data_IF_977122128023
#
_entry.id   IF_977122128023
#
_cell.length_a   1.000
_cell.length_b   1.000
_cell.length_c   1.000
_cell.angle_alpha   90.00
_cell.angle_beta   90.00
_cell.angle_gamma   90.00
#
_symmetry.space_group_name_H-M   'P 1'
#
loop_
_entity.id
_entity.type
_entity.pdbx_description
1 polymer ?
#
# COMPACT_ATOMS: atom_id res chain seq x y z
N UNK A 1 8.80 -3.09 72.55
CA UNK A 1 9.91 -2.69 71.88
C UNK A 1 9.14 -2.71 69.78
N UNK A 2 8.84 -1.86 69.58
CA UNK A 2 8.34 -2.27 68.58
C UNK A 2 9.44 -2.19 67.17
N UNK A 3 9.45 -3.01 66.29
CA UNK A 3 9.68 -2.73 65.46
C UNK A 3 10.21 -1.64 63.95
N UNK A 4 11.14 -1.24 63.64
CA UNK A 4 11.64 0.15 62.95
C UNK A 4 11.29 -0.51 61.20
N UNK A 5 10.04 -0.16 60.84
CA UNK A 5 10.03 -0.63 59.73
C UNK A 5 10.54 0.59 59.00
N UNK A 6 11.53 0.40 58.03
CA UNK A 6 12.27 1.38 57.21
C UNK A 6 11.41 1.81 55.80
N UNK A 7 10.87 3.01 55.44
CA UNK A 7 10.36 3.13 54.78
C UNK A 7 11.44 3.94 53.50
N UNK A 8 11.58 2.95 52.81
CA UNK A 8 11.84 3.02 51.35
C UNK A 8 11.17 3.69 50.82
N UNK A 9 11.11 5.13 50.46
CA UNK A 9 10.68 5.96 49.16
C UNK A 9 10.62 6.30 48.05
N UNK A 10 10.28 5.12 47.32
CA UNK A 10 10.93 4.72 45.72
C UNK A 10 9.90 5.94 44.93
N UNK A 11 10.36 6.96 44.16
CA UNK A 11 10.42 7.95 43.46
C UNK A 11 9.12 7.10 42.36
N UNK A 12 8.01 8.27 41.90
CA UNK A 12 6.75 7.76 40.95
C UNK A 12 7.27 7.99 39.84
N UNK A 13 7.27 6.62 38.35
CA UNK A 13 7.68 6.73 37.57
C UNK A 13 7.24 7.95 36.75
N UNK A 14 7.79 8.41 35.66
CA UNK A 14 7.72 9.56 34.63
C UNK A 14 6.76 9.07 33.75
N UNK A 15 5.54 10.14 33.36
CA UNK A 15 4.29 10.03 32.97
C UNK A 15 4.88 9.52 30.97
N UNK A 16 3.90 8.94 30.56
CA UNK A 16 4.13 8.76 29.29
C UNK A 16 4.03 9.71 28.49
N UNK A 17 5.26 10.28 26.91
CA UNK A 17 4.96 10.84 26.36
C UNK A 17 3.75 11.19 25.49
N UNK A 18 3.19 12.57 25.45
CA UNK A 18 1.87 13.11 24.80
C UNK A 18 2.46 13.48 23.35
N UNK A 19 1.44 12.86 22.56
CA UNK A 19 1.83 13.16 20.84
C UNK A 19 1.78 14.31 20.45
N UNK A 20 2.55 14.99 19.71
CA UNK A 20 2.78 16.12 18.84
C UNK A 20 2.22 16.50 18.79
N UNK A 21 0.79 18.01 18.64
CA UNK A 21 0.47 18.77 17.95
C UNK A 21 1.16 19.54 16.85
N UNK A 22 0.98 19.78 15.44
CA UNK A 22 1.88 20.32 15.06
C UNK A 22 0.98 22.03 14.89
N UNK A 23 2.19 23.08 15.04
CA UNK A 23 2.35 24.74 15.08
C UNK A 23 0.96 25.34 14.40
N UNK A 24 0.45 25.85 14.94
CA UNK A 24 -0.43 27.15 14.41
C UNK A 24 0.09 28.44 14.43
N UNK A 25 0.65 28.45 12.42
CA UNK A 25 1.16 29.87 12.61
C UNK A 25 0.58 30.99 12.19
N UNK A 26 0.54 31.60 12.74
CA UNK A 26 -0.69 33.52 12.80
C UNK A 26 -0.71 34.20 11.73
N UNK A 27 -1.53 34.42 11.37
CA UNK A 27 -1.93 35.66 10.17
C UNK A 27 -1.04 36.83 9.96
N UNK A 28 -0.56 36.98 9.59
CA UNK A 28 -0.17 39.01 8.75
C UNK A 28 -0.16 39.03 7.53
N UNK A 29 -1.30 40.37 7.47
CA UNK A 29 -1.90 41.04 6.62
C UNK A 29 -0.81 41.68 5.63
N UNK A 30 -0.31 41.61 4.56
CA UNK A 30 0.54 43.05 3.91
C UNK A 30 0.39 42.85 2.63
N UNK A 31 -0.73 43.76 1.76
CA UNK A 31 -0.93 44.34 0.49
C UNK A 31 -0.10 44.43 -0.54
N UNK A 32 0.18 43.72 -1.83
CA UNK A 32 0.83 44.35 -2.76
C UNK A 32 0.66 43.46 -4.33
N UNK A 33 0.08 44.13 -5.32
CA UNK A 33 -0.21 44.56 -6.35
C UNK A 33 0.57 43.54 -7.81
N UNK A 34 -0.40 43.35 -8.13
CA UNK A 34 -0.56 42.65 -10.02
C UNK A 34 0.54 41.21 -10.67
N UNK A 35 -0.41 41.15 -11.69
CA UNK A 35 -0.33 39.09 -12.44
C UNK A 35 0.12 38.78 -13.54
N UNK A 36 0.21 37.54 -14.49
CA UNK A 36 0.17 36.33 -13.86
C UNK A 36 1.23 35.92 -15.12
N UNK A 37 1.52 34.60 -15.63
CA UNK A 37 0.52 33.35 -16.31
C UNK A 37 1.27 31.81 -14.99
N UNK A 38 -0.02 30.97 -14.85
CA UNK A 38 -0.25 29.67 -14.86
C UNK A 38 1.00 28.45 -15.00
N UNK A 39 1.33 28.18 -14.35
CA UNK A 39 0.41 26.17 -14.69
C UNK A 39 0.69 25.87 -13.17
N UNK A 40 -0.32 24.82 -13.11
CA UNK A 40 -0.53 24.04 -11.97
C UNK A 40 0.19 23.07 -11.43
N UNK A 41 0.79 22.78 -10.17
CA UNK A 41 1.16 21.21 -9.77
C UNK A 41 0.75 19.79 -9.42
N UNK A 42 0.86 19.33 -9.63
CA UNK A 42 0.68 18.02 -9.47
C UNK A 42 -1.03 17.70 -8.39
N UNK A 43 -1.52 16.88 -9.10
CA UNK A 43 -2.36 16.25 -8.88
C UNK A 43 -2.36 14.98 -7.69
N UNK A 44 -2.15 14.95 -6.69
CA UNK A 44 -1.89 13.93 -5.20
C UNK A 44 -3.55 13.51 -5.25
N UNK A 45 -3.72 12.39 -6.29
CA UNK A 45 -4.94 11.28 -5.91
C UNK A 45 -5.43 11.31 -4.09
N UNK A 46 -5.80 11.60 -3.28
CA UNK A 46 -6.31 10.64 -1.89
C UNK A 46 -6.60 9.50 -2.70
N UNK A 47 -6.29 8.92 -1.28
CA UNK A 47 -6.58 7.56 -1.13
C UNK A 47 -7.95 6.72 -0.91
N UNK A 48 -7.78 5.53 -2.00
CA UNK A 48 -9.48 5.44 -2.17
C UNK A 48 -10.21 5.33 -1.05
N UNK A 49 -11.65 5.43 -0.91
CA UNK A 49 -12.24 5.55 0.30
C UNK A 49 -13.02 4.21 0.30
N UNK A 50 -13.32 3.57 1.35
CA UNK A 50 -13.56 2.26 1.27
C UNK A 50 -15.24 2.23 0.58
N UNK A 51 -15.30 1.54 -0.55
CA UNK A 51 -16.13 1.20 -1.12
C UNK A 51 -17.73 0.45 -0.59
N UNK A 52 -18.73 0.84 -0.37
CA UNK A 52 -19.90 0.64 -0.07
C UNK A 52 -19.45 -1.35 -0.25
N UNK A 53 -19.76 -2.32 0.29
CA UNK A 53 -19.62 -3.32 0.27
C UNK A 53 -21.20 -3.76 -0.51
N UNK A 54 -21.07 -4.22 -1.71
CA UNK A 54 -22.64 -4.23 -2.86
C UNK A 54 -22.97 -5.68 -1.86
N UNK A 55 -24.32 -5.54 -1.79
CA UNK A 55 -24.85 -7.08 -1.11
C UNK A 55 -24.82 -7.86 -2.23
N UNK A 56 -23.91 -9.16 -2.49
CA UNK A 56 -24.23 -10.15 -3.97
C UNK A 56 -25.37 -10.97 -3.40
N UNK A 57 -26.10 -11.69 -4.46
CA UNK A 57 -27.28 -12.29 -5.04
C UNK A 57 -27.44 -13.03 -3.60
N UNK A 58 -26.75 -13.62 -3.04
CA UNK A 58 -27.27 -14.69 -1.53
C UNK A 58 -27.00 -13.73 -0.32
N UNK A 59 -26.90 -12.80 0.06
CA UNK A 59 -26.58 -11.72 0.80
C UNK A 59 -28.41 -10.93 1.05
N UNK A 60 -28.21 -10.71 -0.44
CA UNK A 60 -29.97 -10.29 -0.72
C UNK A 60 -30.77 -11.42 -0.66
N UNK A 61 -30.70 -12.20 -0.83
CA UNK A 61 -31.76 -13.65 -0.61
C UNK A 61 -31.89 -13.82 0.79
N UNK A 62 -31.02 -13.73 1.82
CA UNK A 62 -30.79 -14.33 3.12
C UNK A 62 -31.41 -12.63 3.85
N UNK A 63 -31.21 -11.63 3.56
CA UNK A 63 -32.10 -10.21 3.82
C UNK A 63 -33.30 -10.66 3.75
N UNK A 64 -33.90 -10.93 1.91
CA UNK A 64 -35.32 -10.86 1.73
C UNK A 64 -36.06 -12.27 2.54
N UNK A 65 -35.23 -13.76 2.81
CA UNK A 65 -35.75 -14.99 3.91
C UNK A 65 -36.43 -13.92 4.85
N UNK A 66 -35.15 -13.39 5.21
CA UNK A 66 -35.39 -12.37 7.06
C UNK A 66 -37.11 -11.97 6.79
N UNK A 67 -36.46 -10.63 6.12
CA UNK A 67 -37.85 -10.22 6.15
C UNK A 67 -39.69 -10.47 5.79
N UNK A 68 -39.41 -11.51 5.01
CA UNK A 68 -40.76 -12.57 4.70
C UNK A 68 -40.79 -13.54 5.47
N UNK A 69 -39.58 -13.98 6.37
CA UNK A 69 -40.04 -15.09 7.68
C UNK A 69 -40.63 -13.88 9.05
N UNK A 70 -40.03 -12.73 9.29
CA UNK A 70 -40.35 -11.82 9.74
C UNK A 70 -42.18 -11.08 9.70
N UNK A 71 -42.56 -11.12 8.54
CA UNK A 71 -43.66 -10.47 8.29
C UNK A 71 -44.62 -11.76 8.55
N UNK A 72 -44.14 -12.81 7.70
CA UNK A 72 -44.97 -14.22 8.35
C UNK A 72 -45.39 -14.72 9.56
N UNK A 73 -44.16 -14.31 10.49
CA UNK A 73 -44.37 -14.81 11.97
C UNK A 73 -44.82 -13.65 12.59
N UNK A 74 -44.98 -12.08 12.53
CA UNK A 74 -46.02 -10.77 12.98
C UNK A 74 -47.11 -11.03 12.46
N UNK A 75 -47.90 -11.26 11.07
CA UNK A 75 -48.93 -11.99 10.67
C UNK A 75 -49.82 -13.22 11.35
N UNK A 76 -48.68 -13.68 12.33
CA UNK A 76 -50.00 -15.21 12.96
C UNK A 76 -50.01 -14.43 14.19
N UNK A 77 -49.39 -13.37 14.36
CA UNK A 77 -50.00 -12.25 16.27
C UNK A 77 -50.83 -11.49 15.64
N UNK A 78 -51.88 -12.19 14.71
CA UNK A 78 -52.88 -11.68 14.53
C UNK A 78 -54.35 -10.63 15.45
N UNK A 79 -54.91 -9.76 15.54
CA UNK A 79 -55.88 -8.84 16.03
C UNK A 79 -56.89 -9.93 16.48
N UNK A 80 -57.77 -10.89 15.90
CA UNK A 80 -58.07 -11.72 16.41
C UNK A 80 -58.09 -12.67 17.32
N UNK A 81 -56.67 -13.52 16.91
CA UNK A 81 -55.96 -14.02 17.72
C UNK A 81 -55.33 -13.82 19.04
N UNK A 82 -55.04 -12.50 18.67
CA UNK A 82 -54.78 -11.58 20.53
C UNK A 82 -56.17 -11.20 20.98
N UNK A 83 -57.21 -10.94 20.97
CA UNK A 83 -58.13 -11.06 21.11
C UNK A 83 -58.99 -12.15 22.12
N UNK A 84 -58.94 -13.19 21.65
CA UNK A 84 -59.27 -13.78 22.59
C UNK A 84 -58.41 -14.81 23.26
N UNK A 85 -56.97 -14.20 23.59
CA UNK A 85 -56.26 -14.41 24.43
C UNK A 85 -56.33 -13.37 26.29
N UNK A 86 -57.64 -12.30 25.63
CA UNK A 86 -57.75 -10.92 26.43
C UNK A 86 -58.99 -11.21 26.42
N UNK A 87 -60.01 -12.35 26.84
CA UNK A 87 -61.53 -11.44 26.65
C UNK A 87 -62.49 -10.50 27.39
N UNK A 88 -61.24 -10.36 28.77
CA UNK A 88 -62.23 -9.49 29.52
C UNK A 88 -62.10 -7.75 29.49
N UNK A 89 -60.66 -7.57 28.26
CA UNK A 89 -60.38 -6.59 28.40
C UNK A 89 -60.75 -6.15 26.77
N UNK A 90 -60.59 -7.33 25.93
CA UNK A 90 -61.59 -7.30 24.94
C UNK A 90 -62.83 -6.81 24.78
N UNK A 91 -63.65 -6.54 25.45
CA UNK A 91 -65.49 -6.49 25.95
C UNK A 91 -64.93 -5.14 26.20
N UNK A 92 -64.34 -5.21 27.24
CA UNK A 92 -63.95 -3.70 28.30
C UNK A 92 -63.22 -2.14 27.48
N UNK A 93 -62.49 -2.58 26.82
CA UNK A 93 -61.55 -1.80 25.89
C UNK A 93 -60.52 -2.05 25.04
N UNK A 94 -61.56 -2.37 23.93
CA UNK A 94 -61.28 -3.09 22.44
C UNK A 94 -60.13 -1.94 22.14
N UNK A 95 -60.12 -0.93 21.81
CA UNK A 95 -59.30 0.27 21.78
C UNK A 95 -57.73 0.24 22.09
N UNK A 96 -58.20 0.47 23.39
CA UNK A 96 -57.10 0.02 24.13
C UNK A 96 -56.02 -1.38 23.71
N UNK A 97 -56.74 -2.42 23.70
CA UNK A 97 -56.19 -3.60 22.99
C UNK A 97 -55.78 -3.64 21.83
N UNK A 98 -56.30 -3.12 20.65
CA UNK A 98 -55.45 -2.94 19.80
C UNK A 98 -54.43 -1.71 19.10
N UNK A 99 -54.40 -1.17 20.29
CA UNK A 99 -52.99 -0.22 20.32
C UNK A 99 -51.61 -0.79 21.04
N UNK A 100 -52.07 -1.38 22.19
CA UNK A 100 -50.98 -2.41 22.68
C UNK A 100 -50.41 -3.25 21.43
N UNK A 101 -51.71 -4.12 20.90
CA UNK A 101 -51.04 -5.03 20.46
C UNK A 101 -50.00 -4.12 18.73
N UNK A 102 -50.35 -3.03 18.72
CA UNK A 102 -49.89 -2.83 17.47
C UNK A 102 -48.67 -1.97 17.86
N UNK A 103 -48.27 -1.45 18.76
CA UNK A 103 -46.91 -0.88 19.37
C UNK A 103 -46.52 -2.54 19.78
N UNK A 104 -46.77 -3.48 20.36
CA UNK A 104 -45.75 -4.75 20.45
C UNK A 104 -45.43 -4.79 19.06
N UNK A 105 -46.34 -5.04 17.92
CA UNK A 105 -45.84 -5.59 16.64
C UNK A 105 -44.56 -4.91 16.34
N UNK A 106 -45.18 -3.44 16.37
CA UNK A 106 -44.05 -2.19 15.86
C UNK A 106 -42.42 -2.02 16.68
N UNK A 107 -42.72 -2.43 17.95
CA UNK A 107 -41.42 -2.62 18.62
C UNK A 107 -40.88 -3.92 18.36
N UNK A 108 -41.16 -4.84 18.23
CA UNK A 108 -40.61 -6.49 17.81
C UNK A 108 -39.91 -6.21 16.56
N UNK A 109 -41.00 -5.63 15.54
CA UNK A 109 -40.22 -5.76 14.15
C UNK A 109 -38.87 -4.88 13.89
N UNK A 110 -39.01 -3.59 14.85
CA UNK A 110 -38.13 -2.62 15.20
C UNK A 110 -36.38 -3.15 15.76
N UNK A 111 -37.09 -4.30 17.13
CA UNK A 111 -35.98 -4.90 17.60
C UNK A 111 -35.43 -6.14 16.33
N UNK A 112 -36.42 -6.65 16.04
CA UNK A 112 -35.56 -7.57 15.09
C UNK A 112 -34.90 -7.21 14.39
N UNK A 113 -35.14 -6.00 13.67
CA UNK A 113 -34.40 -5.32 12.32
C UNK A 113 -32.87 -4.86 13.06
N UNK A 114 -33.31 -4.11 13.34
CA UNK A 114 -32.03 -3.52 14.32
C UNK A 114 -30.94 -4.70 14.94
N UNK A 115 -31.40 -5.69 15.54
CA UNK A 115 -30.77 -7.00 16.03
C UNK A 115 -30.12 -7.71 14.93
N UNK A 116 -30.84 -7.90 14.02
CA UNK A 116 -30.36 -8.83 12.69
C UNK A 116 -29.33 -7.80 11.80
N UNK A 117 -29.28 -6.58 11.38
CA UNK A 117 -28.53 -5.62 10.86
C UNK A 117 -26.96 -5.41 11.62
N UNK A 118 -27.45 -5.89 13.05
CA UNK A 118 -26.16 -5.54 13.70
C UNK A 118 -25.49 -7.17 14.13
N UNK A 119 -25.86 -8.27 13.24
CA UNK A 119 -25.25 -9.39 13.64
C UNK A 119 -24.87 -9.58 12.15
N UNK A 120 -25.20 -8.92 10.96
CA UNK A 120 -24.73 -9.01 9.75
C UNK A 120 -23.74 -8.13 9.95
N UNK A 121 -23.74 -7.27 10.39
CA UNK A 121 -22.09 -6.34 10.35
C UNK A 121 -21.39 -6.82 11.20
N UNK A 122 -21.42 -7.29 12.39
CA UNK A 122 -20.26 -8.26 13.53
C UNK A 122 -19.77 -9.18 12.92
N UNK A 123 -20.29 -10.21 12.18
CA UNK A 123 -20.05 -11.42 11.73
C UNK A 123 -19.70 -11.28 10.30
N UNK A 124 -19.63 -9.53 9.68
CA UNK A 124 -19.25 -9.31 8.38
C UNK A 124 -19.59 -10.77 7.27
N UNK A 125 -20.78 -10.96 7.55
CA UNK A 125 -21.70 -11.80 6.78
C UNK A 125 -21.86 -11.50 5.39
N UNK A 126 -21.67 -9.47 4.88
CA UNK A 126 -22.09 -9.86 4.06
C UNK A 126 -20.39 -10.16 2.84
N UNK A 127 -19.71 -9.74 3.20
CA UNK A 127 -18.45 -9.52 3.21
C UNK A 127 -18.29 -11.45 2.96
N UNK A 128 -18.20 -11.94 3.80
CA UNK A 128 -18.67 -13.19 3.72
C UNK A 128 -19.24 -14.24 2.37
N UNK A 129 -19.92 -13.27 2.55
CA UNK A 129 -21.11 -14.02 1.32
C UNK A 129 -21.00 -13.69 0.03
N UNK A 130 -20.14 -12.65 -0.35
CA UNK A 130 -19.85 -12.21 -1.54
C UNK A 130 -18.30 -13.33 -1.93
N UNK A 131 -17.61 -12.91 -0.89
CA UNK A 131 -16.22 -14.08 -0.95
C UNK A 131 -16.81 -15.54 -1.65
N UNK A 132 -17.62 -15.86 -0.76
CA UNK A 132 -18.21 -17.08 -1.26
C UNK A 132 -18.82 -17.30 -2.72
N UNK A 133 -19.45 -16.67 -3.42
CA UNK A 133 -20.17 -16.11 -4.81
C UNK A 133 -18.95 -16.42 -5.26
N UNK A 134 -18.24 -15.36 -5.09
CA UNK A 134 -16.76 -15.39 -6.10
C UNK A 134 -15.77 -16.87 -5.78
N UNK A 135 -15.90 -17.30 -4.60
CA UNK A 135 -15.11 -18.65 -4.95
C UNK A 135 -16.13 -19.91 -5.48
N UNK A 136 -17.48 -19.87 -5.59
CA UNK A 136 -18.52 -20.22 -6.35
C UNK A 136 -18.49 -19.88 -7.66
N UNK A 137 -18.32 -18.56 -8.19
CA UNK A 137 -17.91 -18.44 -9.61
C UNK A 137 -16.22 -18.92 -10.03
N UNK A 138 -15.71 -19.11 -9.55
CA UNK A 138 -14.27 -19.47 -9.68
C UNK A 138 -14.44 -20.86 -10.36
N UNK A 139 -14.86 -21.96 -8.76
CA UNK A 139 -14.51 -22.75 -9.11
C UNK A 139 -15.56 -23.30 -10.06
N UNK A 140 -16.73 -22.83 -10.12
CA UNK A 140 -17.55 -23.28 -11.80
C UNK A 140 -17.18 -22.77 -13.27
N UNK A 141 -16.15 -21.93 -13.13
CA UNK A 141 -15.30 -22.01 -14.28
C UNK A 141 -14.23 -22.90 -13.84
N UNK A 142 -13.95 -23.14 -13.28
CA UNK A 142 -13.09 -24.21 -13.71
C UNK A 142 -13.15 -25.47 -13.42
N UNK A 143 -14.47 -26.08 -13.20
CA UNK A 143 -15.32 -27.11 -13.43
C UNK A 143 -15.79 -26.96 -15.11
N UNK A 144 -16.45 -25.73 -15.87
CA UNK A 144 -16.74 -25.37 -16.94
C UNK A 144 -15.01 -26.12 -17.99
N UNK A 145 -13.71 -25.63 -17.54
CA UNK A 145 -12.60 -25.74 -18.14
C UNK A 145 -12.02 -27.18 -18.33
N UNK A 146 -12.60 -27.88 -17.00
CA UNK A 146 -12.38 -29.24 -16.75
C UNK A 146 -13.41 -30.29 -17.98
N UNK A 147 -14.48 -29.42 -17.68
CA UNK A 147 -16.01 -30.37 -18.96
C UNK A 147 -15.09 -29.86 -20.47
N UNK A 148 -15.03 -28.93 -20.70
CA UNK A 148 -13.70 -28.44 -21.94
C UNK A 148 -12.83 -28.90 -22.11
N UNK A 149 -12.48 -30.18 -21.70
CA UNK A 149 -10.83 -31.01 -21.69
C UNK A 149 -10.17 -30.22 -21.22
N UNK A 150 -9.99 -29.03 -20.95
CA UNK A 150 -8.33 -28.57 -20.08
C UNK A 150 -8.64 -28.86 -18.83
N UNK A 151 -8.36 -29.45 -17.97
CA UNK A 151 -8.26 -29.76 -16.79
C UNK A 151 -8.48 -30.84 -16.03
N UNK A 152 -7.41 -31.61 -15.43
CA UNK A 152 -7.94 -32.16 -14.20
C UNK A 152 -8.52 -32.41 -13.18
N UNK A 153 -9.56 -33.11 -12.45
CA UNK A 153 -10.65 -32.83 -11.39
C UNK A 153 -10.08 -32.21 -10.24
N UNK A 154 -10.93 -31.71 -9.91
CA UNK A 154 -9.91 -31.19 -8.14
C UNK A 154 -10.43 -32.14 -7.33
N UNK A 155 -8.96 -32.38 -7.18
CA UNK A 155 -8.94 -32.96 -5.16
C UNK A 155 -9.27 -33.09 -4.49
N UNK A 156 -10.32 -33.18 -3.55
CA UNK A 156 -10.85 -32.25 -2.06
C UNK A 156 -9.96 -32.62 -1.16
N UNK A 157 -10.22 -31.65 -0.02
CA UNK A 157 -8.83 -31.16 0.61
C UNK A 157 -8.66 -32.12 1.63
N UNK A 158 -9.70 -33.02 2.40
CA UNK A 158 -9.72 -34.27 3.13
C UNK A 158 -9.16 -35.24 2.78
N UNK A 159 -8.64 -35.45 1.40
CA UNK A 159 -7.47 -36.54 0.53
C UNK A 159 -6.50 -36.47 0.32
N UNK A 160 -6.27 -35.08 0.39
CA UNK A 160 -4.84 -34.19 -0.10
C UNK A 160 -3.70 -34.44 1.39
N UNK A 161 -2.36 -34.90 1.09
CA UNK A 161 -1.36 -35.56 1.87
C UNK A 161 -1.32 -34.20 2.45
N UNK A 162 -0.62 -34.74 3.62
CA UNK A 162 -0.38 -33.25 4.80
C UNK A 162 1.03 -31.99 4.29
N UNK A 163 2.05 -32.67 3.55
CA UNK A 163 2.89 -31.96 2.57
C UNK A 163 2.57 -31.02 1.35
N UNK A 164 1.09 -31.55 0.77
CA UNK A 164 1.07 -30.85 -0.17
C UNK A 164 -0.17 -29.55 0.43
N UNK A 165 -0.61 -29.71 1.51
CA UNK A 165 -1.48 -28.77 2.17
C UNK A 165 -0.39 -27.70 2.93
N UNK A 166 0.61 -27.87 3.23
CA UNK A 166 1.67 -27.26 3.66
C UNK A 166 2.52 -26.58 2.58
N UNK A 167 2.66 -26.98 1.51
CA UNK A 167 3.37 -26.51 0.03
C UNK A 167 2.17 -26.02 -0.17
N UNK A 168 0.96 -25.82 -0.40
CA UNK A 168 0.17 -25.05 -0.76
C UNK A 168 0.12 -23.44 -0.06
N UNK A 169 -0.09 -23.67 0.99
CA UNK A 169 0.21 -22.53 1.82
C UNK A 169 1.09 -21.99 2.45
N UNK A 170 1.98 -22.54 1.61
CA UNK A 170 3.65 -22.11 1.52
C UNK A 170 4.02 -20.99 0.11
N UNK A 171 3.16 -21.74 -0.68
CA UNK A 171 3.56 -21.20 -2.00
C UNK A 171 3.12 -19.57 -2.48
N UNK A 172 2.08 -19.03 -1.39
CA UNK A 172 1.54 -17.82 -1.78
C UNK A 172 3.13 -16.64 -1.55
N UNK A 173 3.33 -17.07 -0.02
CA UNK A 173 4.40 -16.27 0.29
C UNK A 173 5.56 -16.48 -0.61
N UNK A 174 6.40 -17.89 -0.57
CA UNK A 174 7.33 -17.86 -1.63
C UNK A 174 7.27 -17.31 -2.84
N UNK A 175 6.26 -17.21 -3.56
CA UNK A 175 6.19 -16.60 -4.93
C UNK A 175 6.04 -14.98 -4.55
N UNK A 176 5.97 -14.17 -3.42
CA UNK A 176 6.10 -13.03 -3.26
C UNK A 176 6.85 -12.55 -3.19
N UNK A 177 8.20 -13.47 -2.19
CA UNK A 177 9.10 -13.66 -1.90
C UNK A 177 10.10 -13.93 -3.42
N UNK A 178 9.71 -14.58 -4.22
CA UNK A 178 11.01 -14.69 -5.30
C UNK A 178 10.54 -13.64 -6.28
N UNK A 179 10.05 -12.68 -6.29
CA UNK A 179 9.21 -11.71 -6.92
C UNK A 179 10.36 -10.55 -6.14
N UNK A 180 9.68 -10.37 -5.55
CA UNK A 180 11.13 -9.48 -4.74
C UNK A 180 12.39 -9.57 -4.96
N UNK A 181 12.88 -10.61 -4.99
CA UNK A 181 14.34 -11.44 -5.67
C UNK A 181 14.70 -11.19 -6.01
N UNK A 182 13.70 -11.51 -7.45
CA UNK A 182 13.65 -11.17 -8.51
C UNK A 182 14.03 -9.69 -9.41
N UNK A 183 12.99 -8.88 -8.68
CA UNK A 183 13.07 -7.72 -8.62
C UNK A 183 14.61 -6.88 -8.32
N UNK A 184 15.48 -7.25 -7.47
CA UNK A 184 16.65 -6.70 -7.23
C UNK A 184 17.61 -7.27 -7.58
N UNK A 185 17.76 -8.65 -8.03
CA UNK A 185 18.96 -8.82 -8.96
C UNK A 185 18.30 -8.35 -10.33
N UNK A 186 17.37 -8.22 -11.10
CA UNK A 186 17.30 -7.24 -12.23
C UNK A 186 17.85 -5.88 -11.69
N UNK A 187 17.58 -5.51 -11.03
CA UNK A 187 18.15 -3.80 -10.32
C UNK A 187 19.56 -3.76 -10.24
N UNK A 188 20.15 -4.66 -9.72
CA UNK A 188 21.58 -4.92 -9.58
C UNK A 188 22.38 -5.77 -10.87
N UNK A 189 21.62 -6.21 -11.84
CA UNK A 189 22.29 -6.71 -12.99
C UNK A 189 22.27 -5.48 -13.98
N UNK A 190 21.13 -4.51 -13.37
CA UNK A 190 21.01 -3.29 -14.61
C UNK A 190 22.21 -2.34 -14.10
N UNK A 191 22.47 -1.89 -13.01
CA UNK A 191 23.27 -1.21 -12.02
C UNK A 191 24.77 -1.64 -12.54
N UNK A 192 25.08 -3.07 -12.47
CA UNK A 192 26.17 -3.84 -12.63
C UNK A 192 27.23 -3.24 -14.37
N UNK A 193 25.34 -3.69 -14.91
CA UNK A 193 25.73 -3.13 -16.69
C UNK A 193 26.43 -1.30 -16.45
N UNK A 194 25.20 -1.03 -16.27
CA UNK A 194 25.89 0.58 -16.01
C UNK A 194 26.87 0.95 -15.64
N UNK A 195 27.45 0.32 -14.09
CA UNK A 195 29.04 1.01 -14.29
C UNK A 195 30.08 -0.05 -14.98
N UNK A 196 29.95 -0.67 -15.47
CA UNK A 196 30.92 -1.99 -16.46
C UNK A 196 30.66 -0.43 -17.56
N UNK A 197 29.91 -0.21 -18.47
CA UNK A 197 30.11 0.86 -19.22
C UNK A 197 30.62 1.81 -19.47
N UNK A 198 30.51 2.86 -17.92
CA UNK A 198 30.88 3.65 -17.51
C UNK A 198 32.93 3.72 -17.03
N UNK A 199 32.98 2.15 -16.71
CA UNK A 199 34.23 2.13 -16.49
C UNK A 199 34.87 1.83 -17.86
N UNK A 200 34.49 1.46 -19.07
CA UNK A 200 34.72 1.30 -20.25
C UNK A 200 35.21 2.54 -21.02
N UNK A 201 34.41 3.66 -20.98
CA UNK A 201 34.29 4.64 -21.37
C UNK A 201 35.45 5.70 -20.97
N UNK A 202 35.70 5.78 -19.38
CA UNK A 202 36.37 6.39 -18.61
C UNK A 202 38.14 5.81 -19.16
N UNK A 203 38.07 4.31 -19.25
CA UNK A 203 39.24 3.55 -19.60
C UNK A 203 39.89 4.09 -21.04
N UNK A 204 38.82 4.17 -21.54
CA UNK A 204 39.46 4.99 -23.58
C UNK A 204 39.74 6.39 -23.50
N UNK A 205 38.89 7.00 -22.53
CA UNK A 205 39.17 8.71 -22.06
C UNK A 205 40.59 8.70 -21.48
N UNK A 206 40.98 7.36 -20.41
CA UNK A 206 42.26 7.23 -19.73
C UNK A 206 43.60 7.34 -21.46
N UNK A 207 43.18 6.27 -21.93
CA UNK A 207 43.92 6.01 -22.93
C UNK A 207 44.41 7.12 -23.72
N UNK A 208 42.54 8.16 -24.25
CA UNK A 208 42.93 8.87 -25.27
C UNK A 208 43.94 10.52 -24.16
N UNK A 209 43.60 10.63 -23.09
CA UNK A 209 44.69 11.32 -22.67
C UNK A 209 45.79 11.34 -22.19
N UNK A 210 46.33 9.76 -21.87
CA UNK A 210 47.67 9.12 -22.17
C UNK A 210 48.53 9.88 -23.44
N UNK A 211 47.92 9.39 -24.45
CA UNK A 211 48.33 9.98 -25.76
C UNK A 211 48.30 11.15 -25.91
N UNK A 212 47.63 11.73 -25.85
CA UNK A 212 47.49 13.72 -25.71
C UNK A 212 48.91 13.86 -24.83
N UNK A 213 48.71 13.59 -23.48
CA UNK A 213 50.10 13.86 -22.69
C UNK A 213 51.38 13.24 -23.61
N UNK A 214 51.62 12.13 -23.74
CA UNK A 214 52.81 11.81 -24.58
C UNK A 214 52.81 12.67 -26.05
N UNK A 215 52.26 13.20 -26.62
CA UNK A 215 52.07 14.20 -27.46
C UNK A 215 52.58 15.44 -27.32
N UNK A 216 52.21 15.79 -26.53
CA UNK A 216 51.97 17.19 -25.74
C UNK A 216 53.98 17.08 -24.91
N UNK A 217 54.75 16.06 -24.46
CA UNK A 217 55.51 15.74 -23.94
C UNK A 217 56.47 15.67 -25.19
N UNK A 218 56.21 15.10 -26.23
CA UNK A 218 57.09 14.94 -27.87
C UNK A 218 57.00 16.48 -27.92
N UNK A 219 56.20 17.19 -28.01
CA UNK A 219 56.47 18.51 -28.56
C UNK A 219 57.06 19.74 -28.08
N UNK A 220 56.94 19.86 -26.42
CA UNK A 220 58.08 20.01 -25.21
C UNK A 220 59.18 19.62 -25.69
N UNK A 221 59.58 18.90 -26.00
CA UNK A 221 61.28 17.91 -26.19
C UNK A 221 61.46 18.17 -27.45
N UNK A 222 60.95 18.89 -28.66
CA UNK A 222 61.24 19.07 -29.89
C UNK A 222 61.29 20.82 -29.90
N UNK A 223 60.54 21.28 -29.19
CA UNK A 223 60.49 22.96 -28.75
C UNK A 223 61.79 23.08 -28.09
N UNK A 224 62.34 22.20 -27.13
CA UNK A 224 63.21 22.26 -26.78
C UNK A 224 64.82 21.91 -27.29
N UNK A 225 64.94 20.69 -28.03
CA UNK A 225 65.80 20.60 -29.22
C UNK A 225 66.14 22.13 -29.74
N UNK A 226 64.86 22.52 -30.97
CA UNK A 226 64.71 23.59 -31.59
C UNK A 226 65.31 24.64 -31.08
N UNK A 227 65.02 24.73 -29.75
CA UNK A 227 65.70 26.24 -28.58
C UNK A 227 67.10 25.64 -28.55
N UNK A 228 67.79 24.64 -28.43
CA UNK A 228 68.76 24.40 -27.87
C UNK A 228 70.09 24.81 -29.39
N UNK A 229 69.55 24.78 -30.13
CA UNK A 229 69.89 24.51 -31.55
C UNK A 229 70.29 25.89 -31.88
N UNK A 230 69.13 26.84 -31.69
CA UNK A 230 69.27 28.24 -31.97
C UNK A 230 70.23 29.14 -30.60
N UNK A 231 69.66 28.35 -29.63
CA UNK A 231 70.97 29.08 -28.24
C UNK A 231 72.44 28.67 -28.69
N UNK A 232 72.56 27.40 -29.55
CA UNK A 232 74.12 27.42 -30.22
C UNK A 232 74.63 27.82 -31.46
N UNK A 233 73.27 28.45 -31.81
CA UNK A 233 74.01 29.02 -33.41
C UNK A 233 73.91 31.08 -32.90
N UNK A 234 73.51 30.80 -31.73
CA UNK A 234 73.56 32.60 -31.26
C UNK A 234 74.95 32.26 -30.44
N UNK A 235 75.07 31.57 -29.67
CA UNK A 235 76.57 31.20 -29.05
C UNK A 235 77.33 31.07 -30.25
N UNK A 236 77.28 30.57 -31.05
CA UNK A 236 78.56 30.69 -32.74
C UNK A 236 78.64 32.39 -32.65
N UNK A 237 77.11 32.81 -33.20
CA UNK A 237 77.13 34.14 -33.48
C UNK A 237 77.87 34.89 -32.92
N UNK A 238 77.76 34.70 -31.16
CA UNK A 238 78.01 35.86 -30.27
C UNK A 238 79.80 35.87 -30.16
N UNK A 239 80.25 34.86 -30.25
CA UNK A 239 81.58 34.60 -30.58
C UNK A 239 82.21 34.88 -31.54
N UNK A 240 81.74 34.65 -32.79
CA UNK A 240 82.05 35.13 -34.03
C UNK A 240 82.10 37.03 -33.89
N UNK A 241 80.97 37.57 -33.40
CA UNK A 241 81.10 38.96 -33.41
C UNK A 241 82.31 39.70 -32.19
N UNK A 242 81.98 38.60 -31.52
CA UNK A 242 82.93 39.18 -29.89
C UNK A 242 84.67 39.12 -30.92
N UNK A 243 85.00 37.88 -31.44
CA UNK A 243 86.18 37.83 -32.25
C UNK A 243 86.24 39.09 -33.39
N UNK A 244 85.00 39.29 -34.25
CA UNK A 244 85.17 40.96 -35.20
C UNK A 244 85.58 41.87 -34.50
N UNK A 245 85.16 42.55 -32.85
CA UNK A 245 84.83 43.54 -32.13
C UNK A 245 86.61 43.72 -31.40
N UNK A 246 87.04 42.39 -31.37
CA UNK A 246 88.57 42.05 -30.84
C UNK A 246 89.98 42.14 -32.01
N UNK A 247 89.48 42.48 -32.88
CA UNK A 247 90.40 42.18 -34.09
C UNK A 247 90.73 43.70 -34.67
#
# INVERSE_FOLDING_TARGET
PPQQQEDTEMPPPPPPPQPSQPPQTTATTTTSSDPPPTSDPSETTPPPEPEPITPGPRAQRLRALFQQTTSHTLDKLSPPNFRECFPTISQKAPGTLDNVHRQMIDRLSTLWNREFERILETRQVVQRLNELEDLIQEAQQKRRAVEGGKGERPVPPHTLDADVVLQAHLRGYLKEQLSVLGGKLEETRGENKRLFEEVLSQRKEMEGLIKAVEGVVRDVKGASEVLGGVVGELEGETREVDRELLG
#
